data_IF_874689093389
#
_entry.id   IF_874689093389
#
_cell.length_a   1.000
_cell.length_b   1.000
_cell.length_c   1.000
_cell.angle_alpha   90.00
_cell.angle_beta   90.00
_cell.angle_gamma   90.00
#
_symmetry.space_group_name_H-M   'P 1'
#
loop_
_entity.id
_entity.type
_entity.pdbx_description
1 polymer ?
#
# COMPACT_ATOMS: atom_id res chain seq x y z
N UNK A 1 4.86 -1.81 -22.01
CA UNK A 1 4.50 -1.76 -20.88
C UNK A 1 5.79 -1.13 -20.22
N UNK A 2 5.18 0.18 -19.71
CA UNK A 2 5.80 1.19 -19.52
C UNK A 2 6.84 1.02 -17.63
N UNK A 3 7.61 1.12 -17.39
CA UNK A 3 7.87 0.54 -15.59
C UNK A 3 7.60 2.13 -15.24
N UNK A 4 6.80 2.48 -14.00
CA UNK A 4 6.37 3.51 -13.00
C UNK A 4 8.31 3.50 -12.53
N UNK A 5 9.06 4.25 -12.23
CA UNK A 5 9.86 4.30 -11.67
C UNK A 5 8.96 4.46 -10.37
N UNK A 6 9.62 3.71 -9.26
CA UNK A 6 9.15 3.74 -7.66
C UNK A 6 9.62 5.04 -7.24
N UNK A 7 8.76 6.15 -6.84
CA UNK A 7 8.97 7.42 -5.90
C UNK A 7 9.13 6.90 -5.26
N UNK A 8 9.79 7.05 -3.82
CA UNK A 8 9.62 7.27 -2.66
C UNK A 8 8.75 8.09 -2.26
N UNK A 9 7.51 7.45 -1.60
CA UNK A 9 6.37 8.55 -1.05
C UNK A 9 6.38 8.80 0.07
N UNK A 10 5.33 9.14 1.02
CA UNK A 10 5.17 9.43 2.35
C UNK A 10 5.61 8.60 2.89
N UNK A 11 6.32 8.54 4.09
CA UNK A 11 6.81 7.68 5.17
C UNK A 11 5.19 7.82 6.13
N UNK A 12 4.69 6.37 5.74
CA UNK A 12 3.58 5.65 6.43
C UNK A 12 3.62 5.52 7.98
N UNK A 13 4.78 5.41 8.35
CA UNK A 13 5.33 4.92 9.57
C UNK A 13 6.32 5.98 10.61
N UNK A 14 5.55 7.16 10.07
CA UNK A 14 5.92 7.88 10.79
C UNK A 14 5.26 8.85 11.72
N UNK A 15 5.93 9.26 12.93
CA UNK A 15 4.82 10.09 14.31
C UNK A 15 3.98 11.17 13.70
N UNK A 16 4.75 11.49 12.55
CA UNK A 16 3.52 12.68 12.42
C UNK A 16 2.45 12.63 11.21
N UNK A 17 2.88 11.38 10.22
CA UNK A 17 1.83 10.85 9.54
C UNK A 17 0.65 10.15 10.98
N UNK A 18 0.90 9.63 11.92
CA UNK A 18 -0.11 9.07 13.40
C UNK A 18 -0.66 9.93 13.57
N UNK A 19 -0.13 11.39 13.60
CA UNK A 19 -0.83 12.40 14.42
C UNK A 19 -1.59 12.75 13.41
N UNK A 20 -1.61 13.07 12.03
CA UNK A 20 -2.38 13.89 11.46
C UNK A 20 -2.05 13.43 10.08
N UNK A 21 -3.03 11.60 9.75
CA UNK A 21 -2.66 11.48 8.37
C UNK A 21 -3.19 11.99 6.74
N UNK A 22 -3.85 12.70 7.09
CA UNK A 22 -4.63 13.72 6.14
C UNK A 22 -4.13 13.76 4.62
N UNK A 23 -3.07 15.37 5.20
CA UNK A 23 -1.83 15.72 4.51
C UNK A 23 -1.46 14.90 3.54
N UNK A 24 -0.81 13.80 4.22
CA UNK A 24 -0.08 12.69 3.37
C UNK A 24 -1.06 12.19 2.15
N UNK A 25 -2.31 11.70 2.51
CA UNK A 25 -3.31 11.15 2.03
C UNK A 25 -3.23 11.95 0.77
N UNK A 26 -3.15 13.12 1.11
CA UNK A 26 -3.41 13.94 -0.27
C UNK A 26 -2.47 14.04 -1.43
N UNK A 27 -1.44 14.45 -0.63
CA UNK A 27 -0.01 14.02 -1.53
C UNK A 27 -0.04 13.08 -2.18
N UNK A 28 0.06 11.52 -1.45
CA UNK A 28 -0.33 10.30 -1.96
C UNK A 28 -0.91 10.49 -3.36
N UNK A 29 -2.40 11.09 -2.93
CA UNK A 29 -3.71 10.30 -3.81
C UNK A 29 -3.04 11.74 -5.18
N UNK A 30 -2.92 12.84 -5.50
CA UNK A 30 -1.71 13.80 -6.18
C UNK A 30 -0.62 12.88 -6.89
N UNK A 31 0.54 13.06 -6.19
CA UNK A 31 2.07 12.62 -6.95
C UNK A 31 1.95 10.98 -6.53
N UNK A 32 1.95 10.50 -5.65
CA UNK A 32 2.07 9.18 -5.71
C UNK A 32 1.07 8.07 -5.81
N UNK A 33 0.38 7.22 -7.10
CA UNK A 33 -1.15 6.98 -7.08
C UNK A 33 -0.46 5.72 -6.96
N UNK A 34 0.67 4.89 -6.97
CA UNK A 34 1.40 3.92 -6.97
C UNK A 34 2.65 4.10 -6.29
N UNK A 35 3.17 3.75 -4.85
CA UNK A 35 4.48 3.35 -4.84
C UNK A 35 5.03 2.54 -4.09
N UNK A 36 6.45 2.23 -4.17
CA UNK A 36 6.83 0.99 -2.93
C UNK A 36 7.31 2.16 -1.80
N UNK A 37 6.89 1.70 -0.40
CA UNK A 37 7.55 2.34 0.45
C UNK A 37 8.31 1.10 0.87
N UNK A 38 9.93 1.64 1.37
CA UNK A 38 10.82 0.84 1.46
C UNK A 38 11.06 -0.08 2.91
N UNK A 39 10.58 1.22 3.77
CA UNK A 39 10.62 1.14 4.98
C UNK A 39 9.83 0.06 5.37
N UNK A 40 8.38 -0.04 4.92
CA UNK A 40 7.71 -0.98 5.25
C UNK A 40 7.83 -2.72 4.36
N UNK A 41 8.77 -2.49 3.14
CA UNK A 41 8.12 -3.48 2.07
C UNK A 41 7.08 -3.87 1.48
N UNK A 42 5.99 -2.56 1.43
CA UNK A 42 4.52 -2.85 0.83
C UNK A 42 4.77 -1.66 -0.31
N UNK A 43 3.68 -2.06 -1.05
CA UNK A 43 3.62 -1.25 -2.20
C UNK A 43 1.82 -0.31 -1.66
N UNK A 44 1.98 0.52 -2.03
CA UNK A 44 0.86 1.72 -1.63
C UNK A 44 0.20 2.06 -2.83
N UNK A 45 -1.08 1.95 -2.80
CA UNK A 45 -2.03 2.43 -3.72
C UNK A 45 -3.01 3.48 -3.28
N UNK A 46 -2.68 4.89 -3.56
CA UNK A 46 -3.52 5.65 -3.01
C UNK A 46 -5.16 6.19 -4.04
N UNK A 47 -4.97 6.14 -4.95
CA UNK A 47 -6.34 6.80 -5.85
C UNK A 47 -7.53 5.71 -5.37
N UNK A 48 -8.30 6.02 -5.03
CA UNK A 48 -9.76 5.36 -5.19
C UNK A 48 -9.91 4.13 -6.21
N UNK A 49 -10.42 4.47 -7.27
CA UNK A 49 -10.21 3.40 -8.12
C UNK A 49 -9.46 2.47 -8.51
N UNK A 50 -7.95 2.58 -8.19
CA UNK A 50 -7.49 1.60 -8.09
C UNK A 50 -7.22 0.84 -6.83
N UNK A 51 -7.43 1.49 -5.67
CA UNK A 51 -8.04 1.04 -4.70
C UNK A 51 -9.24 0.06 -4.41
N UNK A 52 -10.22 0.30 -5.15
CA UNK A 52 -11.71 -0.28 -5.62
C UNK A 52 -11.22 -1.03 -6.44
N UNK A 53 -10.55 -1.33 -7.48
CA UNK A 53 -10.20 -2.66 -8.50
C UNK A 53 -9.29 -3.75 -7.54
N UNK A 54 -8.07 -3.06 -7.12
CA UNK A 54 -7.80 -3.78 -6.29
C UNK A 54 -8.43 -4.71 -5.24
N UNK A 55 -9.60 -4.56 -4.48
CA UNK A 55 -10.56 -5.06 -3.54
C UNK A 55 -11.32 -6.22 -4.36
N UNK A 56 -11.55 -5.68 -5.52
CA UNK A 56 -12.88 -6.34 -6.59
C UNK A 56 -12.07 -7.44 -7.06
N UNK A 57 -10.48 -7.34 -7.13
CA UNK A 57 -9.90 -8.34 -8.71
C UNK A 57 -9.45 -9.39 -7.69
N UNK A 58 -9.92 -10.53 -6.72
CA UNK A 58 -9.42 -11.38 -6.57
C UNK A 58 -9.13 -12.58 -6.98
N UNK A 59 -9.20 -12.63 -7.85
CA UNK A 59 -7.86 -13.23 -8.82
C UNK A 59 -6.44 -12.94 -8.50
N UNK A 60 -6.06 -11.31 -9.03
CA UNK A 60 -4.69 -10.88 -9.32
C UNK A 60 -4.63 -10.65 -7.55
N UNK A 61 -5.80 -10.24 -6.64
CA UNK A 61 -4.98 -9.97 -5.39
C UNK A 61 -5.64 -11.16 -4.51
N UNK A 62 -4.90 -11.55 -3.65
CA UNK A 62 -5.53 -11.94 -2.42
C UNK A 62 -5.02 -11.66 -1.22
N UNK A 63 -6.19 -11.54 -0.28
CA UNK A 63 -6.32 -11.45 1.26
C UNK A 63 -5.18 -12.11 2.00
N UNK A 64 -4.60 -13.53 1.41
CA UNK A 64 -4.15 -14.38 2.09
C UNK A 64 -2.78 -14.44 2.46
N UNK A 65 -2.53 -12.99 2.96
CA UNK A 65 -1.01 -12.37 3.27
C UNK A 65 -0.73 -13.26 4.53
N UNK A 66 -1.15 -13.82 5.59
CA UNK A 66 -0.79 -14.15 7.09
C UNK A 66 -0.83 -15.77 6.64
N UNK A 67 -1.17 -16.35 5.76
CA UNK A 67 -1.44 -17.94 5.84
C UNK A 67 -0.49 -19.24 5.74
N UNK A 68 0.99 -18.48 5.53
CA UNK A 68 2.35 -19.12 6.05
C UNK A 68 2.55 -18.48 7.21
N UNK A 69 2.69 -17.73 7.43
CA UNK A 69 2.65 -17.41 9.32
C UNK A 69 2.03 -17.68 10.06
N UNK A 70 0.28 -18.18 9.92
CA UNK A 70 0.01 -18.49 10.76
C UNK A 70 -0.07 -19.80 10.63
N UNK A 71 0.15 -20.57 9.67
CA UNK A 71 0.05 -22.14 9.74
C UNK A 71 1.03 -22.81 10.89
N UNK A 72 1.97 -22.02 11.56
CA UNK A 72 2.51 -22.72 12.68
C UNK A 72 1.66 -22.80 14.14
N UNK A 73 0.64 -22.10 13.84
CA UNK A 73 -0.63 -21.45 15.38
C UNK A 73 -1.58 -22.77 15.00
N UNK A 74 -2.23 -23.24 13.86
CA UNK A 74 -3.04 -24.34 13.46
C UNK A 74 -2.20 -25.27 13.41
N UNK A 75 -2.18 -26.65 14.26
CA UNK A 75 -1.43 -27.64 14.26
C UNK A 75 -2.41 -28.95 13.21
#
# INVERSE_FOLDING_TARGET
MTAVAASTGPDILAAEFDADPYPFYAEMRESYPLYHHEVSGFWMVSRYQDVERVFKDGESFSSRNYEWQNEPLHG
#
